data_IF_398741214798
#
_entry.id   IF_398741214798
#
_cell.length_a   1.000
_cell.length_b   1.000
_cell.length_c   1.000
_cell.angle_alpha   90.00
_cell.angle_beta   90.00
_cell.angle_gamma   90.00
#
_symmetry.space_group_name_H-M   'P 1'
#
loop_
_entity.id
_entity.type
_entity.pdbx_description
1 polymer ?
#
# COMPACT_ATOMS: atom_id res chain seq x y z
N UNK A 1 -7.19 11.21 12.96
CA UNK A 1 -6.97 12.20 12.46
C UNK A 1 -6.80 11.46 10.68
N UNK A 2 -7.44 12.16 9.78
CA UNK A 2 -7.37 11.75 8.35
C UNK A 2 -5.95 11.67 7.64
N UNK A 3 -4.99 11.27 6.74
CA UNK A 3 -3.86 11.65 6.42
C UNK A 3 -3.94 12.84 5.45
N UNK A 4 -5.43 13.18 5.12
CA UNK A 4 -5.20 14.57 4.46
C UNK A 4 -4.78 15.67 5.49
N UNK A 5 -4.24 15.83 6.99
CA UNK A 5 -4.38 16.48 7.57
C UNK A 5 -2.45 15.95 8.01
N UNK A 6 -2.12 15.14 6.81
CA UNK A 6 -0.41 14.93 6.82
C UNK A 6 0.11 16.56 7.09
N UNK A 7 0.36 17.18 8.00
CA UNK A 7 1.07 18.31 8.22
C UNK A 7 2.21 18.32 6.91
N UNK A 8 2.25 18.74 6.11
CA UNK A 8 3.59 19.36 5.06
C UNK A 8 4.34 19.88 6.29
N UNK A 9 5.43 19.98 5.79
CA UNK A 9 6.45 20.31 6.66
C UNK A 9 7.47 20.96 5.54
N UNK A 10 8.69 21.56 5.69
CA UNK A 10 9.82 22.06 4.99
C UNK A 10 10.61 20.66 5.06
N UNK A 11 11.20 20.10 3.81
CA UNK A 11 12.12 18.70 3.70
C UNK A 11 13.10 19.10 4.73
N UNK A 12 12.99 17.77 5.39
CA UNK A 12 14.58 17.87 6.33
C UNK A 12 15.66 17.47 5.84
N UNK A 13 16.32 18.37 6.86
CA UNK A 13 18.03 18.43 6.24
C UNK A 13 18.50 17.01 5.44
N UNK A 14 18.31 16.01 6.49
CA UNK A 14 18.70 14.59 5.62
C UNK A 14 18.01 13.90 4.24
N UNK A 15 16.79 14.65 3.96
CA UNK A 15 16.43 14.37 2.52
C UNK A 15 16.32 15.57 1.81
N UNK A 16 16.57 16.41 2.05
CA UNK A 16 17.12 17.70 1.03
C UNK A 16 17.61 17.31 -0.09
N UNK A 17 17.13 17.82 -1.58
CA UNK A 17 17.66 17.95 -2.45
C UNK A 17 17.80 18.59 -3.66
N UNK A 18 18.89 18.99 -4.52
CA UNK A 18 18.69 19.94 -5.59
C UNK A 18 17.76 20.41 -6.41
N UNK A 19 16.59 21.70 -6.11
CA UNK A 19 15.57 21.75 -6.81
C UNK A 19 15.58 21.98 -8.38
N UNK A 20 17.08 22.81 -8.56
CA UNK A 20 16.79 23.19 -9.76
C UNK A 20 17.51 21.99 -10.44
N UNK A 21 18.21 21.12 -10.12
CA UNK A 21 18.17 19.74 -10.93
C UNK A 21 16.86 19.01 -11.06
N UNK A 22 16.11 19.07 -10.02
CA UNK A 22 14.55 18.28 -10.64
C UNK A 22 13.70 19.03 -11.77
N UNK A 23 13.77 20.06 -11.52
CA UNK A 23 12.95 21.10 -12.43
C UNK A 23 13.35 20.66 -13.89
N UNK A 24 14.49 20.61 -14.08
CA UNK A 24 15.60 20.36 -15.37
C UNK A 24 14.89 18.74 -15.89
N UNK A 25 15.10 17.93 -15.04
CA UNK A 25 14.50 16.35 -15.41
C UNK A 25 13.17 16.69 -15.35
N UNK A 26 11.82 17.24 -14.66
CA UNK A 26 10.79 17.33 -15.30
C UNK A 26 10.67 18.02 -16.13
N UNK A 27 11.35 19.09 -16.92
CA UNK A 27 11.35 19.39 -18.22
C UNK A 27 11.18 18.71 -19.22
N UNK A 28 12.38 17.99 -19.19
CA UNK A 28 13.33 16.89 -20.27
C UNK A 28 11.75 16.01 -19.88
N UNK A 29 11.35 15.32 -19.17
CA UNK A 29 9.93 14.53 -19.26
C UNK A 29 8.49 15.24 -19.52
N UNK A 30 8.31 16.25 -19.47
CA UNK A 30 7.06 16.95 -20.22
C UNK A 30 6.27 17.43 -19.04
N UNK A 31 6.89 17.50 -17.83
CA UNK A 31 6.03 17.27 -16.50
C UNK A 31 6.30 19.06 -16.03
N UNK A 32 5.36 19.66 -15.95
CA UNK A 32 4.90 21.07 -15.84
C UNK A 32 5.82 21.62 -14.65
N UNK A 33 6.75 22.38 -14.29
CA UNK A 33 7.45 22.84 -13.21
C UNK A 33 7.34 24.34 -13.06
N UNK A 34 6.84 24.72 -13.61
CA UNK A 34 6.79 26.40 -13.24
C UNK A 34 6.56 26.52 -11.59
N UNK A 35 7.00 27.79 -11.32
CA UNK A 35 7.31 27.84 -9.89
C UNK A 35 7.42 26.71 -8.86
N UNK A 36 7.99 26.06 -9.07
CA UNK A 36 7.91 24.47 -8.16
C UNK A 36 8.03 24.69 -6.45
N UNK A 37 7.12 24.29 -5.36
CA UNK A 37 7.65 24.52 -4.60
C UNK A 37 7.51 22.96 -4.10
N UNK A 38 8.53 22.99 -3.14
CA UNK A 38 8.85 21.34 -2.76
C UNK A 38 7.95 21.17 -1.08
N UNK A 39 7.41 20.76 -0.47
CA UNK A 39 7.09 19.90 0.57
C UNK A 39 7.17 18.87 1.26
N UNK A 40 7.70 18.40 2.39
CA UNK A 40 7.63 16.76 2.67
C UNK A 40 6.10 16.62 3.84
N UNK A 41 5.91 15.31 3.30
CA UNK A 41 4.91 14.82 4.25
C UNK A 41 5.25 14.51 5.32
N UNK A 42 5.00 14.75 6.40
CA UNK A 42 5.27 14.25 8.16
C UNK A 42 4.83 12.90 8.26
N UNK A 43 5.67 11.49 8.34
CA UNK A 43 4.85 10.50 8.00
C UNK A 43 5.52 9.98 6.74
N UNK A 44 5.92 8.31 6.48
CA UNK A 44 6.78 7.81 5.78
C UNK A 44 8.03 7.41 6.01
N UNK A 45 7.86 5.99 6.88
CA UNK A 45 8.80 5.72 7.87
C UNK A 45 9.99 5.28 6.79
N UNK A 46 9.32 4.74 5.57
CA UNK A 46 10.51 3.68 4.48
C UNK A 46 10.70 4.68 3.68
N UNK A 47 10.18 5.37 2.42
CA UNK A 47 10.96 6.40 1.65
C UNK A 47 10.03 7.47 1.93
N UNK A 48 11.29 8.32 1.61
CA UNK A 48 11.07 10.32 1.61
C UNK A 48 9.86 10.18 0.76
N UNK A 49 8.82 10.95 0.87
CA UNK A 49 7.65 11.57 0.02
C UNK A 49 7.15 13.14 0.06
N UNK A 50 7.25 13.41 -1.40
CA UNK A 50 6.81 15.08 -0.86
C UNK A 50 5.71 15.29 -1.48
N UNK A 51 5.78 16.69 -1.27
CA UNK A 51 4.77 17.24 -1.91
C UNK A 51 5.08 18.50 -3.12
N UNK A 52 4.66 18.27 -4.70
CA UNK A 52 5.15 19.19 -5.27
C UNK A 52 3.95 20.11 -5.62
N UNK A 53 4.07 21.34 -6.00
CA UNK A 53 3.35 22.47 -6.39
C UNK A 53 3.94 23.26 -7.33
N UNK A 54 3.47 23.14 -8.81
CA UNK A 54 3.76 23.84 -9.52
C UNK A 54 2.61 25.17 -10.01
N UNK A 55 2.55 26.25 -10.71
CA UNK A 55 1.57 27.10 -10.48
C UNK A 55 0.35 26.54 -11.42
N UNK A 56 0.32 24.94 -11.96
CA UNK A 56 -0.90 24.83 -12.68
C UNK A 56 -1.24 23.05 -11.71
N UNK A 57 -0.10 21.98 -11.22
CA UNK A 57 -0.20 21.19 -11.18
C UNK A 57 -0.19 21.00 -9.97
N UNK A 58 -0.31 19.85 -8.94
CA UNK A 58 0.00 19.02 -7.62
C UNK A 58 0.80 17.60 -8.60
N UNK A 59 2.08 17.38 -7.56
CA UNK A 59 2.33 16.05 -7.84
C UNK A 59 2.78 15.53 -6.51
N UNK A 60 2.92 13.81 -6.59
CA UNK A 60 3.61 14.08 -5.91
C UNK A 60 5.09 12.96 -5.75
N UNK A 61 6.00 13.63 -5.11
CA UNK A 61 7.33 12.50 -5.32
C UNK A 61 7.76 11.81 -4.22
N UNK A 62 8.28 10.48 -4.99
CA UNK A 62 8.72 9.56 -3.63
C UNK A 62 9.95 8.65 -4.09
N UNK A 63 11.04 8.80 -3.17
CA UNK A 63 12.29 8.47 -3.08
C UNK A 63 12.96 7.63 -2.53
N UNK A 64 14.35 6.90 -2.59
CA UNK A 64 14.90 6.03 -1.77
C UNK A 64 15.30 6.84 -0.79
N UNK A 65 15.11 6.34 0.45
CA UNK A 65 16.55 7.10 1.48
C UNK A 65 17.74 7.10 1.14
N UNK A 66 18.86 8.37 1.84
CA UNK A 66 19.63 8.62 1.49
C UNK A 66 20.46 7.28 2.57
N UNK A 67 22.36 6.40 1.90
CA UNK A 67 22.76 6.07 2.73
C UNK A 67 22.47 4.83 2.15
N UNK A 68 23.25 3.53 2.91
CA UNK A 68 23.42 2.56 2.53
C UNK A 68 22.34 0.96 3.19
N UNK A 69 21.43 1.17 2.23
CA UNK A 69 20.33 0.38 2.07
C UNK A 69 20.56 -1.35 2.20
N UNK A 70 19.68 -2.35 2.69
CA UNK A 70 19.73 -3.42 2.40
C UNK A 70 19.13 -3.87 1.29
N UNK A 71 19.58 -5.04 0.58
CA UNK A 71 19.42 -5.12 -0.78
C UNK A 71 17.88 -5.15 -0.87
N UNK A 72 16.93 -4.82 -1.91
CA UNK A 72 15.61 -5.13 -2.27
C UNK A 72 14.69 -4.09 -1.20
N UNK A 73 15.39 -3.64 -0.01
CA UNK A 73 14.37 -2.61 0.65
C UNK A 73 14.75 -1.48 -0.04
N UNK A 74 13.02 -0.61 0.32
CA UNK A 74 13.03 0.90 -0.58
C UNK A 74 12.70 0.70 -1.81
N UNK A 75 12.43 -0.27 -2.55
CA UNK A 75 12.82 -0.54 -3.94
C UNK A 75 11.15 0.23 -4.90
N UNK A 76 11.64 1.84 -4.67
CA UNK A 76 10.86 2.32 -5.37
C UNK A 76 10.61 2.65 -7.30
N UNK A 77 11.42 1.93 -7.27
CA UNK A 77 11.77 1.01 -8.78
C UNK A 77 10.36 0.53 -8.99
N UNK A 78 10.26 -0.47 -8.09
CA UNK A 78 9.11 -1.70 -8.36
C UNK A 78 7.95 -1.25 -8.02
N UNK A 79 8.01 -0.56 -7.34
CA UNK A 79 6.33 0.22 -6.49
C UNK A 79 6.07 0.95 -8.03
N UNK A 80 7.07 1.72 -8.90
CA UNK A 80 6.68 2.34 -10.00
C UNK A 80 6.31 1.56 -10.76
N UNK A 81 6.82 0.74 -11.17
CA UNK A 81 6.87 -0.24 -12.20
C UNK A 81 5.08 -0.87 -11.89
N UNK A 82 4.56 -1.51 -10.69
CA UNK A 82 3.11 -1.70 -10.66
C UNK A 82 2.30 -0.62 -11.00
N UNK A 83 2.41 0.15 -10.56
CA UNK A 83 1.09 1.35 -10.40
C UNK A 83 1.24 1.56 -11.91
N UNK A 84 2.78 1.70 -12.40
CA UNK A 84 2.18 2.11 -14.03
C UNK A 84 1.32 1.28 -14.84
N UNK A 85 1.45 -0.22 -14.24
CA UNK A 85 0.94 -1.08 -15.15
C UNK A 85 -0.46 -1.34 -14.73
N UNK A 86 -0.87 -1.18 -13.88
CA UNK A 86 -2.06 -0.77 -13.17
C UNK A 86 -3.28 0.31 -13.21
N UNK A 87 -1.97 1.67 -13.75
CA UNK A 87 -2.70 2.86 -14.32
C UNK A 87 -3.00 2.98 -15.78
N UNK A 88 -2.66 1.49 -16.38
CA UNK A 88 -2.85 1.53 -18.28
C UNK A 88 -4.12 0.76 -18.23
N UNK A 89 -4.93 -0.15 -16.72
CA UNK A 89 -6.33 -0.71 -17.20
C UNK A 89 -6.90 -0.41 -15.92
N UNK A 90 -7.63 0.96 -15.97
CA UNK A 90 -8.25 1.91 -15.00
C UNK A 90 -8.12 1.17 -13.30
N UNK A 91 -7.37 0.86 -13.03
CA UNK A 91 -7.41 0.68 -11.57
C UNK A 91 -6.90 1.66 -10.70
N UNK A 92 -7.56 1.91 -9.75
CA UNK A 92 -7.16 3.07 -8.95
C UNK A 92 -5.98 3.36 -8.14
N UNK A 93 -5.37 4.06 -9.09
CA UNK A 93 -3.96 4.35 -8.91
C UNK A 93 -3.03 5.77 -9.51
N UNK A 94 -2.08 6.51 -8.53
CA UNK A 94 -2.12 7.88 -8.58
C UNK A 94 -1.41 7.15 -10.66
N UNK A 95 -1.89 8.44 -11.47
CA UNK A 95 -1.14 8.46 -12.77
C UNK A 95 0.54 8.29 -12.44
N UNK A 96 1.18 7.62 -12.93
CA UNK A 96 2.72 7.87 -13.09
C UNK A 96 3.16 8.70 -13.96
N UNK A 97 4.09 9.62 -13.85
CA UNK A 97 4.65 10.76 -14.84
C UNK A 97 5.61 10.36 -14.93
N UNK A 98 6.88 9.63 -14.21
CA UNK A 98 8.15 9.50 -14.69
C UNK A 98 8.97 8.53 -13.17
N UNK A 99 9.90 7.88 -13.67
CA UNK A 99 10.78 7.11 -12.76
C UNK A 99 12.13 7.87 -13.41
N UNK A 100 13.44 8.29 -12.27
CA UNK A 100 14.79 8.55 -12.58
C UNK A 100 15.28 7.21 -11.91
N UNK A 101 16.22 6.45 -12.37
CA UNK A 101 17.41 6.12 -12.12
C UNK A 101 18.83 6.96 -11.98
N UNK A 102 18.74 7.67 -12.14
CA UNK A 102 20.14 8.46 -12.11
C UNK A 102 20.43 9.32 -10.93
N UNK A 103 20.95 9.31 -10.11
CA UNK A 103 20.78 9.51 -9.17
C UNK A 103 21.80 10.97 -8.93
N UNK A 104 22.56 11.30 -9.96
CA UNK A 104 23.15 12.63 -10.06
C UNK A 104 22.27 14.16 -10.23
N UNK A 105 20.63 13.50 -10.38
CA UNK A 105 19.71 14.59 -10.85
C UNK A 105 19.34 14.97 -8.87
N UNK A 106 18.62 13.78 -8.16
CA UNK A 106 18.54 14.39 -6.24
C UNK A 106 19.37 13.18 -6.04
N UNK A 107 20.12 12.60 -5.66
CA UNK A 107 21.43 12.09 -5.01
C UNK A 107 20.92 10.21 -4.62
N UNK A 108 19.50 10.33 -5.12
CA UNK A 108 18.92 8.73 -5.56
C UNK A 108 18.17 9.08 -6.35
N UNK A 109 17.41 7.45 -6.70
CA UNK A 109 16.09 7.13 -7.35
C UNK A 109 14.87 7.73 -6.76
N UNK A 110 14.06 8.10 -7.79
CA UNK A 110 12.82 8.33 -7.48
C UNK A 110 12.14 8.61 -8.52
N UNK A 111 10.57 8.56 -8.42
CA UNK A 111 9.21 8.97 -9.28
C UNK A 111 8.61 10.02 -8.70
N UNK A 112 7.80 10.41 -9.63
CA UNK A 112 6.61 11.24 -9.69
C UNK A 112 5.81 10.72 -10.29
N UNK A 113 4.51 11.11 -9.50
CA UNK A 113 2.88 10.64 -10.06
C UNK A 113 2.40 11.71 -9.49
N UNK A 114 1.03 11.32 -10.30
CA UNK A 114 -0.11 13.14 -9.89
C UNK A 114 -0.84 13.25 -8.25
N UNK A 115 -0.71 14.28 -7.71
CA UNK A 115 -1.48 14.23 -6.88
C UNK A 115 -2.91 13.63 -6.58
N UNK A 116 -3.50 12.58 -6.15
CA UNK A 116 -4.80 12.58 -6.13
C UNK A 116 -5.46 13.31 -5.10
N UNK A 117 -6.48 14.23 -4.61
CA UNK A 117 -7.14 14.93 -4.14
C UNK A 117 -8.23 14.16 -3.29
N UNK A 118 -8.11 13.68 -2.25
CA UNK A 118 -9.18 12.79 -1.35
C UNK A 118 -8.71 12.70 0.20
N UNK A 119 -9.39 11.53 0.77
CA UNK A 119 -8.87 11.57 2.47
C UNK A 119 -8.44 10.58 2.34
N UNK A 120 -7.54 10.39 3.25
CA UNK A 120 -6.75 9.17 3.77
C UNK A 120 -7.28 8.84 5.54
N UNK A 121 -8.11 7.66 5.19
CA UNK A 121 -8.50 7.21 6.84
C UNK A 121 -7.80 6.41 7.56
N UNK A 122 -7.44 6.83 9.04
CA UNK A 122 -6.65 5.45 9.51
C UNK A 122 -6.92 5.51 10.72
N UNK A 123 -8.65 5.58 11.01
CA UNK A 123 -8.75 4.94 12.17
C UNK A 123 -10.13 4.07 11.53
N UNK A 124 -10.40 2.65 12.15
CA UNK A 124 -11.19 1.67 11.91
C UNK A 124 -12.56 1.87 11.68
N UNK A 125 -12.74 3.07 12.63
CA UNK A 125 -14.22 3.72 12.87
C UNK A 125 -14.57 4.25 11.75
N UNK A 126 -13.80 4.67 10.97
CA UNK A 126 -13.82 5.53 9.71
C UNK A 126 -14.59 6.54 9.86
N UNK A 127 -13.80 7.40 10.96
CA UNK A 127 -14.90 8.72 11.71
C UNK A 127 -14.46 9.81 10.76
N UNK A 128 -15.39 10.83 10.96
CA UNK A 128 -15.98 11.71 9.93
C UNK A 128 -16.97 11.56 8.87
N UNK A 129 -17.27 10.52 8.84
CA UNK A 129 -18.62 9.90 7.59
C UNK A 129 -19.59 9.35 8.31
N UNK A 130 -21.07 9.30 7.51
CA UNK A 130 -22.04 9.07 8.04
C UNK A 130 -21.83 7.51 8.01
N UNK A 131 -23.23 7.10 8.70
CA UNK A 131 -24.02 5.53 8.61
C UNK A 131 -23.61 4.94 6.97
N UNK A 132 -24.03 5.61 5.63
CA UNK A 132 -24.16 5.23 4.34
C UNK A 132 -22.56 5.17 3.58
N UNK A 133 -21.87 6.70 4.22
CA UNK A 133 -20.73 6.78 3.92
C UNK A 133 -19.79 5.81 4.14
N UNK A 134 -19.71 5.18 5.36
CA UNK A 134 -18.63 3.80 5.88
C UNK A 134 -19.09 2.60 5.44
N UNK A 135 -20.46 2.55 5.40
CA UNK A 135 -20.93 1.00 4.36
C UNK A 135 -20.10 1.40 2.90
N UNK A 136 -20.78 2.71 2.10
CA UNK A 136 -20.46 2.63 1.04
C UNK A 136 -18.43 2.40 0.90
N UNK A 137 -17.80 3.30 1.78
CA UNK A 137 -16.59 2.92 1.74
C UNK A 137 -16.11 1.65 1.82
N UNK A 138 -16.63 1.03 2.93
CA UNK A 138 -16.12 -0.68 3.05
C UNK A 138 -16.57 -1.01 1.93
N UNK A 139 -17.22 -0.73 1.18
CA UNK A 139 -18.12 -1.58 -0.47
C UNK A 139 -17.23 -1.33 -1.41
N UNK A 140 -16.85 -0.05 -1.51
CA UNK A 140 -15.73 0.56 -2.47
C UNK A 140 -14.51 -0.31 -2.33
N UNK A 141 -13.99 -0.59 -0.82
CA UNK A 141 -12.95 -1.55 -0.52
C UNK A 141 -12.64 -2.63 -0.93
N UNK A 142 -13.61 -3.70 -0.61
CA UNK A 142 -14.09 -5.38 -1.15
C UNK A 142 -13.88 -4.86 -2.90
N UNK A 143 -14.05 -4.29 -3.37
CA UNK A 143 -14.36 -3.80 -4.79
C UNK A 143 -13.42 -3.34 -5.01
N UNK A 144 -12.43 -2.71 -4.96
CA UNK A 144 -11.16 -2.42 -5.45
C UNK A 144 -10.31 -3.76 -5.46
N UNK A 145 -10.41 -4.52 -3.96
CA UNK A 145 -9.36 -5.58 -3.75
C UNK A 145 -9.80 -6.23 -4.58
N UNK A 146 -11.19 -7.04 -5.07
CA UNK A 146 -11.61 -7.69 -5.82
C UNK A 146 -10.89 -7.74 -7.38
N UNK A 147 -11.14 -6.13 -7.43
CA UNK A 147 -10.69 -6.00 -8.78
C UNK A 147 -9.05 -6.14 -8.64
N UNK A 148 -8.06 -5.79 -7.80
CA UNK A 148 -6.50 -5.61 -7.88
C UNK A 148 -6.60 -7.85 -8.32
N UNK A 149 -7.32 -8.41 -7.64
CA UNK A 149 -7.05 -10.07 -7.92
C UNK A 149 -7.25 -10.99 -8.73
N UNK A 150 -8.14 -9.91 -9.40
CA UNK A 150 -8.54 -10.25 -11.09
C UNK A 150 -8.09 -9.72 -12.22
N UNK A 151 -6.90 -9.11 -11.84
CA UNK A 151 -5.99 -8.78 -12.91
C UNK A 151 -5.38 -9.56 -13.30
N UNK A 152 -5.85 -9.84 -14.99
CA UNK A 152 -4.38 -10.43 -15.44
C UNK A 152 -3.17 -9.87 -15.61
N UNK A 153 -2.72 -10.04 -14.63
CA UNK A 153 -0.98 -9.53 -14.47
C UNK A 153 0.07 -9.91 -15.52
N UNK A 154 -0.06 -11.09 -16.54
CA UNK A 154 0.71 -10.98 -17.60
C UNK A 154 0.38 -10.34 -18.60
N UNK A 155 -0.95 -10.00 -18.93
CA UNK A 155 -1.30 -9.03 -20.02
C UNK A 155 -1.17 -7.12 -20.03
N UNK A 156 -0.87 -7.25 -18.64
CA UNK A 156 -0.02 -5.80 -18.00
C UNK A 156 1.46 -5.75 -17.95
N UNK A 157 2.06 -6.83 -18.52
CA UNK A 157 3.87 -7.07 -18.29
C UNK A 157 3.91 -7.02 -17.04
N UNK A 158 3.56 -8.15 -16.32
CA UNK A 158 4.08 -8.00 -15.04
C UNK A 158 4.15 -9.67 -14.55
N UNK A 159 4.31 -10.10 -15.21
CA UNK A 159 4.72 -11.82 -15.03
C UNK A 159 5.92 -12.26 -14.13
N UNK A 160 7.03 -11.37 -14.56
CA UNK A 160 7.80 -11.22 -14.16
C UNK A 160 8.34 -10.70 -12.65
N UNK A 161 7.37 -9.59 -12.12
CA UNK A 161 6.95 -8.66 -10.97
C UNK A 161 7.28 -9.90 -9.29
N UNK A 162 7.14 -11.06 -9.79
CA UNK A 162 7.36 -11.97 -8.62
C UNK A 162 7.72 -13.32 -8.90
N UNK A 163 7.53 -14.29 -8.06
CA UNK A 163 7.62 -15.58 -7.75
C UNK A 163 6.54 -15.99 -7.02
N UNK A 164 5.10 -16.11 -7.64
CA UNK A 164 3.98 -16.68 -7.58
C UNK A 164 4.21 -17.88 -6.41
N UNK A 165 4.49 -19.53 -7.16
CA UNK A 165 5.26 -20.38 -6.22
C UNK A 165 6.19 -20.14 -5.25
N UNK A 166 4.90 -20.66 -4.51
CA UNK A 166 5.42 -21.13 -2.73
C UNK A 166 5.99 -19.18 -2.15
N UNK A 167 5.22 -18.72 -2.23
CA UNK A 167 4.74 -17.64 -2.05
C UNK A 167 4.13 -17.26 -0.39
N UNK A 168 3.44 -18.14 0.46
CA UNK A 168 3.19 -18.73 1.02
C UNK A 168 4.01 -19.43 2.13
N UNK A 169 4.98 -20.09 1.75
CA UNK A 169 6.10 -20.49 2.25
C UNK A 169 7.14 -19.59 2.43
N UNK A 170 7.06 -18.83 1.35
CA UNK A 170 8.49 -18.05 1.45
C UNK A 170 8.34 -16.70 2.57
N UNK A 171 6.63 -16.40 3.16
CA UNK A 171 6.13 -15.55 3.65
C UNK A 171 6.61 -15.83 5.16
N UNK A 172 5.89 -17.24 5.67
CA UNK A 172 6.17 -17.80 6.70
C UNK A 172 7.55 -18.21 7.29
N UNK A 173 8.33 -18.18 6.16
CA UNK A 173 9.79 -18.53 6.44
C UNK A 173 10.59 -17.22 6.87
N UNK A 174 10.19 -15.67 5.86
CA UNK A 174 10.20 -14.27 6.33
C UNK A 174 9.96 -13.92 7.41
N UNK A 175 8.74 -13.69 7.83
CA UNK A 175 8.59 -13.17 8.98
C UNK A 175 8.65 -13.89 9.91
N UNK A 176 9.11 -15.43 9.95
CA UNK A 176 9.85 -16.49 10.96
C UNK A 176 11.21 -15.90 11.66
N UNK A 177 11.98 -15.67 10.30
CA UNK A 177 13.36 -15.28 10.65
C UNK A 177 13.52 -13.69 10.74
N UNK A 178 12.44 -12.74 10.63
CA UNK A 178 12.37 -11.36 10.87
C UNK A 178 12.35 -11.44 12.86
N UNK A 179 10.92 -12.12 12.95
CA UNK A 179 10.95 -12.51 14.50
C UNK A 179 12.22 -13.22 15.25
N UNK A 180 12.55 -13.74 15.20
CA UNK A 180 13.86 -14.37 15.32
C UNK A 180 14.96 -13.09 15.69
N UNK A 181 15.22 -12.87 14.40
CA UNK A 181 16.20 -11.58 14.42
C UNK A 181 16.14 -10.34 15.62
N UNK A 182 14.61 -9.92 15.59
CA UNK A 182 14.08 -9.19 16.49
C UNK A 182 14.04 -9.39 18.01
N UNK A 183 14.16 -10.82 17.99
CA UNK A 183 13.81 -11.29 19.66
C UNK A 183 15.48 -11.65 20.18
N UNK A 184 16.36 -11.40 19.43
CA UNK A 184 17.78 -11.22 19.62
C UNK A 184 18.36 -10.40 20.45
N UNK A 185 17.90 -8.69 19.46
CA UNK A 185 17.71 -7.17 20.12
C UNK A 185 17.19 -6.82 20.41
N UNK A 186 16.16 -7.77 20.91
CA UNK A 186 14.88 -7.10 22.20
C UNK A 186 16.08 -7.23 23.83
N UNK A 187 16.56 -5.73 24.33
CA UNK A 187 17.29 -6.07 25.55
C UNK A 187 16.01 -6.01 26.74
N UNK A 188 14.63 -6.00 26.42
CA UNK A 188 13.09 -6.39 27.11
C UNK A 188 13.29 -8.39 27.08
N UNK A 189 13.32 -8.86 28.27
CA UNK A 189 13.06 -10.19 28.30
C UNK A 189 11.72 -10.63 28.23
N UNK A 190 11.21 -10.57 27.23
CA UNK A 190 9.59 -10.82 26.97
C UNK A 190 9.53 -12.41 26.81
N UNK A 191 8.32 -12.75 26.98
CA UNK A 191 7.77 -14.60 26.96
C UNK A 191 7.46 -14.52 25.53
N UNK A 192 7.58 -14.76 24.19
CA UNK A 192 7.28 -15.30 22.85
C UNK A 192 6.97 -16.45 22.72
N UNK A 193 6.50 -17.25 23.31
CA UNK A 193 6.23 -18.98 23.39
C UNK A 193 4.88 -18.51 22.52
N UNK A 194 4.22 -18.14 22.50
CA UNK A 194 2.64 -17.82 21.54
C UNK A 194 3.89 -18.06 19.95
N UNK A 195 4.41 -17.00 19.65
CA UNK A 195 4.62 -16.77 18.42
C UNK A 195 5.65 -17.43 17.98
N UNK A 196 6.62 -18.29 18.98
CA UNK A 196 7.66 -19.44 18.70
C UNK A 196 6.51 -20.84 18.06
N UNK A 197 5.35 -21.04 19.23
CA UNK A 197 4.28 -21.51 18.35
C UNK A 197 3.82 -21.59 17.71
N UNK A 198 3.28 -20.44 16.75
CA UNK A 198 2.69 -19.98 16.03
C UNK A 198 3.80 -20.21 14.74
N UNK A 199 4.87 -19.85 14.57
CA UNK A 199 5.69 -20.41 13.79
C UNK A 199 6.28 -21.71 13.02
N UNK A 200 5.95 -22.67 13.98
CA UNK A 200 5.81 -23.42 13.98
C UNK A 200 4.61 -24.97 13.28
N UNK A 201 3.70 -23.79 14.16
CA UNK A 201 2.16 -24.27 13.77
C UNK A 201 2.02 -24.06 11.99
N UNK A 202 2.53 -22.61 11.57
CA UNK A 202 2.65 -22.24 10.28
C UNK A 202 3.26 -23.20 9.18
N UNK A 203 4.28 -23.49 9.70
CA UNK A 203 5.33 -24.54 8.60
C UNK A 203 4.63 -26.15 8.44
N UNK A 204 3.66 -26.47 9.22
CA UNK A 204 3.03 -27.40 9.33
C UNK A 204 1.80 -27.48 8.54
N UNK A 205 1.25 -26.45 8.70
CA UNK A 205 -0.62 -26.49 8.13
C UNK A 205 -0.13 -25.45 6.93
N UNK A 206 0.49 -24.78 6.37
CA UNK A 206 0.56 -24.02 5.46
C UNK A 206 -0.07 -24.76 4.03
N UNK A 207 -0.74 -23.72 3.54
CA UNK A 207 -1.89 -24.37 2.04
C UNK A 207 -0.49 -24.50 1.05
N UNK A 208 -1.39 -25.37 0.05
CA UNK A 208 -0.46 -25.54 -1.32
C UNK A 208 -1.24 -24.13 -1.87
N UNK A 209 -0.34 -23.41 -2.11
CA UNK A 209 -1.36 -21.75 -3.57
C UNK A 209 -1.38 -23.12 -4.81
N UNK A 210 -2.83 -22.89 -5.40
CA UNK A 210 -3.30 -22.99 -6.51
C UNK A 210 -3.86 -21.60 -7.45
N UNK A 211 -3.96 -20.69 -6.34
CA UNK A 211 -3.90 -19.32 -6.95
C UNK A 211 -3.02 -18.36 -7.27
N UNK A 212 -3.03 -17.52 -7.90
CA UNK A 212 -2.20 -16.29 -8.16
C UNK A 212 -2.36 -15.16 -9.02
N UNK A 213 -2.43 -13.83 -8.20
CA UNK A 213 -2.42 -12.49 -8.11
C UNK A 213 -1.49 -11.36 -8.32
N UNK A 214 -1.40 -10.52 -8.02
CA UNK A 214 -1.13 -9.42 -7.35
C UNK A 214 -1.72 -9.04 -6.59
N UNK A 215 -0.54 -9.53 -5.58
CA UNK A 215 -1.11 -8.79 -3.91
C UNK A 215 -0.35 -7.47 -3.36
N UNK A 216 -1.14 -7.18 -2.83
CA UNK A 216 -0.56 -5.74 -2.47
C UNK A 216 0.73 -5.58 -1.44
N UNK A 217 0.17 -6.43 -0.40
CA UNK A 217 0.45 -6.85 0.64
C UNK A 217 0.75 -6.21 1.93
N UNK A 218 0.24 -4.62 2.22
CA UNK A 218 -0.41 -3.98 3.02
C UNK A 218 -1.73 -3.06 2.73
N UNK A 219 -2.77 -3.82 2.19
CA UNK A 219 -3.93 -3.75 1.46
C UNK A 219 -4.70 -3.32 2.54
N UNK A 220 -4.92 -2.23 3.03
CA UNK A 220 -5.83 -1.34 4.40
C UNK A 220 -5.96 0.26 4.35
N UNK A 221 -7.50 0.37 4.88
CA UNK A 221 -8.16 1.76 5.07
C UNK A 221 -6.65 2.86 4.92
N UNK A 222 -6.38 2.73 5.65
CA UNK A 222 -5.20 3.76 5.65
C UNK A 222 -4.12 4.32 4.36
N UNK A 223 -4.16 2.75 3.45
CA UNK A 223 -3.25 3.35 2.43
C UNK A 223 -4.18 2.96 0.92
N UNK A 224 -5.40 3.25 1.28
CA UNK A 224 -6.14 4.15 0.61
C UNK A 224 -6.85 5.45 0.05
N UNK A 225 -6.94 6.34 -0.99
CA UNK A 225 -7.35 7.46 -1.02
C UNK A 225 -9.08 7.81 -1.26
N UNK A 226 -10.02 8.08 -0.58
CA UNK A 226 -11.06 8.23 -0.74
C UNK A 226 -11.98 9.60 -0.98
N UNK A 227 -12.39 9.44 -1.87
CA UNK A 227 -13.21 10.34 -2.61
C UNK A 227 -14.21 11.20 -1.88
N UNK A 228 -13.97 12.10 -2.01
CA UNK A 228 -14.75 13.58 -1.00
C UNK A 228 -16.30 13.49 -1.13
N UNK A 229 -16.66 13.22 -2.67
CA UNK A 229 -18.24 13.23 -2.51
C UNK A 229 -18.88 12.04 -2.51
N UNK A 230 -17.94 10.76 -3.02
CA UNK A 230 -18.98 9.99 -3.53
C UNK A 230 -18.47 8.80 -2.11
N UNK A 231 -17.68 8.76 -1.56
CA UNK A 231 -17.10 7.90 -0.59
C UNK A 231 -16.63 6.88 -1.13
N UNK A 232 -16.13 6.81 -2.72
CA UNK A 232 -15.56 5.62 -2.89
C UNK A 232 -13.47 5.65 -2.95
N UNK A 233 -13.17 4.42 -3.43
CA UNK A 233 -11.86 4.25 -3.59
C UNK A 233 -11.45 5.06 -4.97
N UNK A 234 -10.31 6.51 -4.94
CA UNK A 234 -9.78 6.54 -6.14
C UNK A 234 -8.40 6.51 -6.53
N UNK A 235 -7.78 6.00 -5.29
CA UNK A 235 -6.38 5.71 -5.34
C UNK A 235 -6.03 4.63 -3.97
N UNK A 236 -5.00 3.68 -4.74
CA UNK A 236 -4.41 2.74 -3.77
C UNK A 236 -2.59 3.35 -3.94
N UNK A 237 -2.27 2.77 -2.71
CA UNK A 237 -1.12 3.75 -2.15
C UNK A 237 -0.08 2.92 -1.81
N UNK A 238 1.30 2.74 -1.33
CA UNK A 238 2.25 1.97 -0.45
C UNK A 238 2.30 0.91 -1.47
N UNK A 239 3.02 0.39 -2.87
CA UNK A 239 2.81 -0.73 -3.08
C UNK A 239 4.29 -1.65 -2.87
N UNK A 240 5.03 -1.03 -2.06
CA UNK A 240 6.45 -1.29 -1.57
C UNK A 240 6.42 -2.87 -1.27
N UNK A 241 5.52 -3.37 -0.56
CA UNK A 241 5.33 -4.88 -0.25
C UNK A 241 4.93 -5.95 -1.62
N UNK A 242 4.21 -5.20 -2.31
CA UNK A 242 3.72 -5.75 -3.39
C UNK A 242 4.36 -6.63 -4.20
N UNK A 243 3.52 -7.85 -4.96
CA UNK A 243 4.12 -8.84 -5.16
C UNK A 243 3.51 -10.15 -6.08
N UNK A 244 3.64 -10.63 -7.30
CA UNK A 244 2.90 -11.97 -7.59
C UNK A 244 2.63 -12.82 -6.12
N UNK A 245 1.26 -12.85 -5.51
CA UNK A 245 1.12 -13.76 -4.28
C UNK A 245 -0.22 -14.30 -4.37
N UNK A 246 -0.84 -15.03 -3.65
CA UNK A 246 -2.01 -15.66 -3.09
C UNK A 246 -2.87 -14.66 -2.58
N UNK A 247 -4.19 -14.29 -3.63
CA UNK A 247 -4.77 -13.26 -2.87
C UNK A 247 -5.54 -13.03 -1.34
N UNK A 248 -5.95 -14.56 -0.93
CA UNK A 248 -6.11 -14.29 0.08
C UNK A 248 -5.32 -13.88 1.07
N UNK A 249 -3.84 -13.41 0.60
CA UNK A 249 -3.08 -13.18 1.80
C UNK A 249 -3.60 -12.10 2.26
N UNK A 250 -3.70 -11.03 0.77
CA UNK A 250 -4.49 -9.73 0.81
C UNK A 250 -5.74 -9.13 2.04
N UNK A 251 -7.02 -10.14 1.53
CA UNK A 251 -8.09 -10.38 2.31
C UNK A 251 -7.76 -10.76 3.79
N UNK A 252 -7.30 -11.45 4.15
CA UNK A 252 -6.67 -11.84 5.63
C UNK A 252 -6.46 -10.76 6.35
N UNK A 253 -5.15 -10.34 5.82
CA UNK A 253 -4.51 -9.18 5.72
C UNK A 253 -5.90 -7.54 6.16
N UNK A 254 -6.37 -7.65 5.54
CA UNK A 254 -7.26 -6.24 5.58
C UNK A 254 -8.63 -6.96 6.60
N UNK A 255 -9.14 -8.25 7.20
CA UNK A 255 -9.83 -8.00 7.97
C UNK A 255 -9.36 -8.39 9.47
N UNK A 256 -7.83 -8.23 9.55
CA UNK A 256 -7.25 -8.06 10.71
C UNK A 256 -8.11 -7.36 11.85
N UNK A 257 -8.38 -6.41 11.70
CA UNK A 257 -8.91 -5.50 12.84
C UNK A 257 -10.62 -6.06 12.96
N UNK A 258 -11.09 -6.66 12.56
CA UNK A 258 -12.56 -7.55 12.89
C UNK A 258 -12.17 -8.99 14.21
N UNK A 259 -10.91 -9.19 14.03
CA UNK A 259 -10.13 -9.88 15.30
C UNK A 259 -9.74 -9.10 16.88
N UNK A 260 -8.69 -8.01 16.00
CA UNK A 260 -7.75 -7.48 17.24
C UNK A 260 -8.30 -5.65 17.25
N UNK A 261 -9.38 -5.36 16.60
CA UNK A 261 -9.50 -3.77 16.53
C UNK A 261 -10.96 -3.49 16.85
N UNK A 262 -11.93 -4.05 16.57
CA UNK A 262 -13.38 -3.70 16.46
C UNK A 262 -14.06 -4.55 17.69
N UNK A 263 -13.49 -5.11 18.78
CA UNK A 263 -14.12 -6.01 20.12
C UNK A 263 -15.38 -4.72 20.65
N UNK A 264 -14.60 -4.18 21.15
CA UNK A 264 -15.74 -2.88 21.82
C UNK A 264 -16.71 -1.98 20.86
N UNK A 265 -16.64 -2.41 19.39
CA UNK A 265 -17.55 -1.28 18.32
C UNK A 265 -18.59 -2.14 18.12
N UNK A 266 -19.87 -1.29 17.73
CA UNK A 266 -21.00 -1.59 17.35
C UNK A 266 -21.23 -1.22 15.71
N UNK A 267 -20.26 -2.36 14.93
CA UNK A 267 -20.31 -2.00 13.81
C UNK A 267 -21.38 -2.03 12.82
N UNK A 268 -23.04 -2.27 13.28
CA UNK A 268 -23.85 -2.36 12.66
C UNK A 268 -24.37 -0.75 13.12
N UNK A 269 -24.21 -0.27 13.78
CA UNK A 269 -24.62 0.92 14.02
C UNK A 269 -23.88 2.23 13.49
N UNK A 270 -22.31 1.43 13.43
CA UNK A 270 -21.79 2.76 12.23
C UNK A 270 -21.63 2.72 11.13
N UNK A 271 -22.35 1.43 10.77
CA UNK A 271 -22.61 1.12 8.87
C UNK A 271 -21.37 0.30 8.51
N UNK A 272 -20.47 0.00 9.02
CA UNK A 272 -18.92 -0.91 8.85
C UNK A 272 -20.18 -2.47 8.48
N UNK A 273 -19.97 -3.17 7.69
CA UNK A 273 -19.88 -4.30 7.19
C UNK A 273 -19.43 -5.51 9.11
N UNK A 274 -20.15 -6.49 8.98
CA UNK A 274 -19.11 -7.18 9.08
C UNK A 274 -18.46 -8.10 8.75
N UNK A 275 -17.61 -8.96 9.48
CA UNK A 275 -16.11 -9.57 8.34
C UNK A 275 -17.25 -10.53 7.47
N UNK A 276 -18.20 -11.13 7.93
CA UNK A 276 -19.06 -12.03 7.14
C UNK A 276 -19.65 -11.18 5.59
N UNK A 277 -20.24 -10.45 6.67
CA UNK A 277 -20.81 -9.31 5.13
C UNK A 277 -19.47 -8.68 4.49
N UNK A 278 -18.54 -8.70 4.43
CA UNK A 278 -17.06 -8.09 3.67
C UNK A 278 -16.87 -9.32 2.74
N UNK A 279 -16.66 -10.57 3.34
CA UNK A 279 -16.43 -11.48 2.71
C UNK A 279 -17.51 -11.84 1.60
N UNK A 280 -18.51 -11.79 1.50
CA UNK A 280 -19.90 -11.85 1.12
C UNK A 280 -19.31 -10.54 -0.35
N UNK A 281 -19.02 -9.51 0.00
CA UNK A 281 -19.07 -8.35 -0.92
C UNK A 281 -17.56 -8.78 -1.84
N UNK A 282 -16.34 -9.52 -0.91
CA UNK A 282 -15.34 -9.68 -1.89
C UNK A 282 -15.89 -10.78 -2.89
N UNK A 283 -16.70 -11.93 -2.19
CA UNK A 283 -16.98 -13.16 -3.14
C UNK A 283 -17.66 -12.58 -4.24
N UNK A 284 -18.69 -12.01 -4.31
CA UNK A 284 -19.68 -11.18 -5.25
C UNK A 284 -18.75 -10.36 -6.11
N UNK A 285 -18.25 -9.55 -5.86
CA UNK A 285 -16.72 -8.38 -6.51
C UNK A 285 -15.95 -9.52 -7.56
N UNK A 286 -15.30 -10.96 -6.58
CA UNK A 286 -13.81 -11.36 -7.51
C UNK A 286 -14.70 -12.60 -7.81
N UNK A 287 -16.17 -12.78 -7.86
CA UNK A 287 -17.08 -13.72 -9.19
C UNK A 287 -16.32 -15.38 -7.89
N UNK A 288 -16.13 -15.42 -6.52
CA UNK A 288 -15.53 -16.35 -5.77
C UNK A 288 -16.75 -17.45 -5.33
N UNK A 289 -17.17 -18.39 -5.37
CA UNK A 289 -17.68 -19.53 -4.82
C UNK A 289 -17.32 -19.79 -3.11
N UNK A 290 -16.59 -19.42 -2.71
CA UNK A 290 -16.12 -19.53 -1.05
C UNK A 290 -14.70 -19.11 -1.24
N UNK A 291 -14.29 -19.38 0.09
CA UNK A 291 -13.25 -18.65 0.81
C UNK A 291 -12.15 -19.72 1.52
N UNK A 292 -11.86 -20.48 0.51
CA UNK A 292 -11.60 -22.31 1.38
C UNK A 292 -10.88 -22.01 2.89
N UNK A 293 -10.77 -22.46 4.05
CA UNK A 293 -10.47 -22.83 5.40
C UNK A 293 -10.19 -21.23 5.63
N UNK A 294 -11.48 -20.32 5.80
CA UNK A 294 -11.45 -19.18 6.72
C UNK A 294 -12.08 -19.29 8.09
N UNK A 295 -11.10 -18.47 8.97
CA UNK A 295 -11.12 -19.46 10.23
C UNK A 295 -12.42 -18.99 11.08
#
# INVERSE_FOLDING_TARGET
MSRNDQELIAPLEKHKFNTDNLVTWMESNEIESTGLKVKQFQGGMSNPTFFLESENNKYVLRKKPPGKLLPKAHAVDREFKVMNALGKIDFPVPKMLGFCDNPSVIGTEFFIMDYIEGRIITTPEINGFSKNERNTICVSLAETLAKLHNVDYKSIGLESFGRPEGYIQRQIKLWSDQFQRSKEDITVKANFKEMDLLSIWLKENSIIEDEFAIAHGDYRLGNTIIDKNNSTVIGVLDWELSTLGHPLADLGYYCIPYRYGFEDLNLKQLGIPSEEEFLELYMKFSGRSSIPNWP
#
